data_IF_456114929059
#
_entry.id   IF_456114929059
#
_cell.length_a   1.000
_cell.length_b   1.000
_cell.length_c   1.000
_cell.angle_alpha   90.00
_cell.angle_beta   90.00
_cell.angle_gamma   90.00
#
_symmetry.space_group_name_H-M   'P 1'
#
loop_
_entity.id
_entity.type
_entity.pdbx_description
1 polymer ?
#
# COMPACT_ATOMS: atom_id res chain seq x y z
N UNK A 1 13.17 13.85 17.11
CA UNK A 1 11.69 13.70 17.71
C UNK A 1 11.18 12.54 17.18
N UNK A 2 10.82 11.46 17.26
CA UNK A 2 10.41 10.22 17.85
C UNK A 2 9.12 10.20 16.76
N UNK A 3 9.21 9.87 15.55
CA UNK A 3 8.05 9.82 14.50
C UNK A 3 6.95 9.24 15.05
N UNK A 4 6.00 9.12 15.86
CA UNK A 4 4.67 8.98 15.69
C UNK A 4 4.18 8.09 14.33
N UNK A 5 4.02 6.75 14.34
CA UNK A 5 3.13 5.96 13.60
C UNK A 5 1.78 6.62 13.59
N UNK A 6 1.97 7.52 12.42
CA UNK A 6 0.03 8.02 12.10
C UNK A 6 -0.60 6.99 11.53
N UNK A 7 -0.60 5.50 10.81
CA UNK A 7 -0.98 4.55 10.44
C UNK A 7 -0.30 3.28 11.03
N UNK A 8 -0.49 2.74 12.38
CA UNK A 8 0.08 1.62 12.76
C UNK A 8 -1.05 0.64 11.99
N UNK A 9 -0.15 -0.23 12.21
CA UNK A 9 -1.11 -1.82 11.93
C UNK A 9 -1.77 -2.06 12.83
N UNK A 10 -3.24 -2.56 12.77
CA UNK A 10 -4.46 -3.58 13.48
C UNK A 10 -3.50 -4.71 14.15
N UNK A 11 -3.34 -5.11 15.57
CA UNK A 11 -2.78 -6.20 15.90
C UNK A 11 -3.74 -7.75 15.54
N UNK A 12 -3.45 -9.09 14.55
CA UNK A 12 -4.11 -9.76 14.14
C UNK A 12 -3.55 -10.88 14.82
N UNK A 13 -3.93 -12.18 15.58
CA UNK A 13 -3.24 -13.70 15.57
C UNK A 13 -2.32 -13.75 14.37
N UNK A 14 -1.27 -14.80 14.72
CA UNK A 14 -0.01 -15.39 13.51
C UNK A 14 0.09 -14.41 12.57
N UNK A 15 -0.32 -13.20 12.26
CA UNK A 15 0.85 -12.18 11.46
C UNK A 15 1.83 -11.22 11.98
N UNK A 16 3.04 -11.71 11.16
CA UNK A 16 4.34 -10.78 11.76
C UNK A 16 4.18 -9.70 10.48
N UNK A 17 4.07 -8.81 10.76
CA UNK A 17 4.36 -7.07 10.28
C UNK A 17 5.71 -6.65 10.19
N UNK A 18 6.18 -6.47 9.54
CA UNK A 18 7.79 -6.35 9.57
C UNK A 18 7.81 -4.59 9.56
N UNK A 19 9.01 -3.39 9.91
CA UNK A 19 8.94 -2.51 10.09
C UNK A 19 10.48 -2.27 9.10
N UNK A 20 10.06 -1.74 7.78
CA UNK A 20 10.77 -1.54 7.15
C UNK A 20 11.42 -0.13 6.56
N UNK A 21 12.43 0.23 6.24
CA UNK A 21 12.98 1.50 5.53
C UNK A 21 13.60 1.30 4.69
N UNK A 22 13.54 2.20 3.09
CA UNK A 22 13.41 1.69 1.77
C UNK A 22 13.74 3.49 1.42
N UNK A 23 15.14 3.51 0.83
CA UNK A 23 15.48 4.79 -0.01
C UNK A 23 15.10 4.60 -1.36
N UNK A 24 14.70 5.92 -1.29
CA UNK A 24 13.82 6.20 -2.54
C UNK A 24 13.86 7.47 -2.93
N UNK A 25 14.24 7.86 -4.09
CA UNK A 25 13.73 9.64 -4.67
C UNK A 25 12.99 10.03 -4.97
N UNK A 26 11.81 9.53 -4.64
CA UNK A 26 10.64 9.36 -5.12
C UNK A 26 9.69 9.98 -3.97
N UNK A 27 9.92 9.70 -2.99
CA UNK A 27 9.89 10.87 -1.68
C UNK A 27 10.17 12.05 -1.52
N UNK A 28 10.10 12.95 -2.14
CA UNK A 28 10.85 14.54 -2.71
C UNK A 28 11.03 15.11 -1.68
N UNK A 29 9.94 14.70 -0.35
CA UNK A 29 10.57 15.34 1.32
C UNK A 29 11.86 14.65 1.90
N UNK A 30 11.79 13.19 1.94
CA UNK A 30 12.33 12.38 2.78
C UNK A 30 13.46 11.55 2.36
N UNK A 31 13.39 11.39 0.76
CA UNK A 31 14.30 10.25 0.12
C UNK A 31 13.72 9.00 0.29
N UNK A 32 13.11 8.41 1.21
CA UNK A 32 13.14 7.37 1.97
C UNK A 32 11.21 7.08 1.80
N UNK A 33 10.83 5.98 1.84
CA UNK A 33 9.89 5.21 2.21
C UNK A 33 9.92 4.49 3.62
N UNK A 34 9.33 4.74 4.97
CA UNK A 34 9.64 4.11 5.82
C UNK A 34 7.86 3.28 6.12
N UNK A 35 8.08 1.69 5.99
CA UNK A 35 7.10 1.16 5.42
C UNK A 35 6.73 -0.07 7.12
N UNK A 36 5.41 -0.20 7.08
CA UNK A 36 5.17 -1.36 7.57
C UNK A 36 4.75 -2.76 6.31
N UNK A 37 5.10 -3.80 6.41
CA UNK A 37 4.98 -4.91 5.31
C UNK A 37 4.47 -6.40 5.86
N UNK A 38 4.01 -7.13 5.12
CA UNK A 38 3.43 -8.18 5.41
C UNK A 38 3.22 -8.94 4.23
N UNK A 39 3.14 -10.01 3.82
CA UNK A 39 2.80 -11.07 2.72
C UNK A 39 1.30 -11.70 2.65
N UNK A 40 1.04 -11.75 1.36
CA UNK A 40 -0.49 -12.32 1.02
C UNK A 40 0.37 -13.29 0.26
N UNK A 41 0.39 -14.84 0.39
CA UNK A 41 0.94 -15.51 -0.49
C UNK A 41 2.47 -14.98 -1.40
N UNK A 42 2.49 -14.51 -2.35
CA UNK A 42 3.83 -13.70 -2.87
C UNK A 42 4.15 -12.40 -2.81
N UNK A 43 2.84 -11.28 -2.44
CA UNK A 43 2.66 -10.71 -2.69
C UNK A 43 3.03 -9.93 -1.87
N UNK A 44 3.61 -8.51 -1.45
CA UNK A 44 3.83 -8.12 -0.19
C UNK A 44 2.72 -6.51 -0.62
N UNK A 45 2.13 -6.59 0.89
CA UNK A 45 1.11 -5.42 1.10
C UNK A 45 2.02 -4.27 1.97
N UNK A 46 2.41 -3.33 2.15
CA UNK A 46 3.04 -1.84 2.13
C UNK A 46 2.04 -1.01 2.63
N UNK A 47 2.51 -0.56 4.05
CA UNK A 47 2.08 0.78 3.70
C UNK A 47 2.84 1.92 4.47
N UNK A 48 3.02 3.28 4.06
CA UNK A 48 3.87 4.06 4.89
C UNK A 48 3.58 4.64 6.18
N UNK A 49 4.10 4.66 7.28
CA UNK A 49 3.67 4.32 8.39
C UNK A 49 3.41 6.24 9.28
N UNK A 50 3.54 7.07 8.28
CA UNK A 50 3.54 8.57 8.53
C UNK A 50 2.36 9.37 7.50
N UNK A 51 2.80 8.87 6.32
CA UNK A 51 2.18 9.64 5.10
C UNK A 51 0.90 9.06 4.42
N UNK A 52 0.44 7.74 5.05
CA UNK A 52 -0.66 6.56 5.07
C UNK A 52 -0.75 6.60 3.21
N UNK A 53 0.87 6.39 2.55
CA UNK A 53 0.45 5.76 1.08
C UNK A 53 0.29 4.30 1.31
N UNK A 54 -0.02 3.78 0.44
CA UNK A 54 -0.65 2.12 0.68
C UNK A 54 -0.20 1.53 -0.91
N UNK A 55 0.39 0.76 -0.88
CA UNK A 55 1.21 0.13 -1.93
C UNK A 55 0.11 -0.85 -2.54
N UNK A 56 -0.99 0.27 -3.96
CA UNK A 56 -2.38 -0.47 -4.29
C UNK A 56 -1.56 -1.95 -5.27
N UNK A 57 -0.33 -1.53 -5.72
CA UNK A 57 -0.02 -2.65 -6.39
C UNK A 57 -0.06 -4.15 -6.11
N UNK A 58 0.42 -4.29 -4.82
CA UNK A 58 0.51 -5.20 -4.18
C UNK A 58 -0.99 -6.12 -3.71
N UNK A 59 -1.65 -5.30 -3.45
CA UNK A 59 -3.34 -5.50 -2.99
C UNK A 59 -3.74 -5.96 -4.78
N UNK A 60 -3.45 -5.29 -5.71
CA UNK A 60 -3.95 -5.21 -6.88
C UNK A 60 -3.78 -6.98 -7.21
N UNK A 61 -2.54 -7.27 -7.12
CA UNK A 61 -2.12 -9.08 -7.45
C UNK A 61 -2.73 -9.68 -6.81
N UNK A 62 -2.74 -9.25 -5.38
CA UNK A 62 -3.03 -10.36 -4.09
C UNK A 62 -4.38 -10.52 -4.67
N UNK A 63 -5.51 -9.92 -4.95
CA UNK A 63 -6.73 -10.68 -5.54
C UNK A 63 -6.99 -11.36 -6.79
N UNK A 64 -5.70 -11.32 -7.03
CA UNK A 64 -5.55 -12.21 -8.68
C UNK A 64 -5.47 -11.22 -10.10
N UNK A 65 -5.55 -9.95 -9.99
CA UNK A 65 -5.61 -8.96 -10.65
C UNK A 65 -4.19 -8.67 -11.32
N UNK A 66 -4.09 -8.52 -12.94
CA UNK A 66 -3.14 -8.44 -13.63
C UNK A 66 -2.21 -6.88 -13.67
N UNK A 67 -1.15 -6.80 -13.79
CA UNK A 67 -0.84 -5.51 -13.49
C UNK A 67 -0.94 -4.53 -14.56
N UNK A 68 -1.24 -5.07 -16.03
CA UNK A 68 -1.66 -4.55 -17.33
C UNK A 68 -3.08 -4.07 -16.41
N UNK A 69 -4.43 -4.16 -16.18
CA UNK A 69 -5.52 -3.85 -16.17
C UNK A 69 -5.83 -2.96 -14.67
N UNK A 70 -4.57 -3.31 -13.78
CA UNK A 70 -4.44 -1.67 -12.62
C UNK A 70 -5.08 -0.61 -13.10
N UNK A 71 -4.52 0.10 -14.03
CA UNK A 71 -5.02 1.51 -14.36
C UNK A 71 -6.66 1.53 -14.11
N UNK A 72 -7.76 0.76 -15.08
CA UNK A 72 -9.07 0.42 -15.11
C UNK A 72 -9.35 0.44 -13.49
N UNK A 73 -8.59 -0.44 -12.65
CA UNK A 73 -9.17 -0.65 -11.24
C UNK A 73 -8.72 0.44 -10.59
N UNK A 74 -7.79 1.28 -10.33
CA UNK A 74 -8.08 2.32 -9.96
C UNK A 74 -8.82 4.13 -10.51
N UNK A 75 -9.20 3.77 -11.64
CA UNK A 75 -10.11 4.55 -12.12
C UNK A 75 -11.99 4.15 -11.66
N UNK A 76 -12.14 3.43 -11.38
CA UNK A 76 -13.27 3.18 -10.29
C UNK A 76 -13.28 3.79 -9.31
N UNK A 77 -12.53 4.60 -8.54
CA UNK A 77 -12.64 5.70 -8.08
C UNK A 77 -12.82 7.32 -8.64
N UNK A 78 -13.45 8.16 -8.50
CA UNK A 78 -13.43 8.83 -9.43
C UNK A 78 -13.11 10.09 -8.14
N UNK A 79 -12.69 9.65 -7.10
CA UNK A 79 -11.97 10.89 -6.03
C UNK A 79 -10.91 10.56 -5.89
N UNK A 80 -9.89 9.61 -6.86
CA UNK A 80 -8.72 9.28 -6.48
C UNK A 80 -8.11 10.11 -7.80
N UNK A 81 -7.07 11.48 -7.68
CA UNK A 81 -6.73 11.94 -8.45
C UNK A 81 -5.20 11.74 -8.95
N UNK A 82 -4.85 11.97 -10.10
CA UNK A 82 -3.69 10.77 -10.52
C UNK A 82 -2.31 11.73 -9.86
N UNK A 83 -2.73 13.00 -9.15
CA UNK A 83 -1.89 13.91 -8.66
C UNK A 83 -1.76 13.58 -7.00
N UNK A 84 -3.11 12.64 -6.67
CA UNK A 84 -2.55 12.06 -5.25
C UNK A 84 -1.83 10.63 -4.82
N UNK A 85 -1.56 10.04 -6.32
CA UNK A 85 -0.50 8.72 -6.70
C UNK A 85 0.59 9.38 -6.79
N UNK A 86 1.40 8.36 -5.56
CA UNK A 86 2.66 8.07 -6.15
C UNK A 86 3.13 7.13 -7.02
N UNK A 87 3.63 7.20 -8.17
CA UNK A 87 4.32 6.19 -8.79
C UNK A 87 5.82 5.66 -8.98
N UNK A 88 6.07 4.81 -7.71
CA UNK A 88 7.62 4.37 -7.55
C UNK A 88 8.23 3.78 -8.91
N UNK A 89 8.82 4.31 -9.21
CA UNK A 89 10.18 3.78 -10.58
C UNK A 89 11.14 3.17 -10.99
N UNK A 90 11.55 3.34 -9.73
CA UNK A 90 13.25 3.54 -9.33
C UNK A 90 13.21 2.42 -7.80
N UNK A 91 14.71 2.40 -7.68
CA UNK A 91 15.16 1.74 -5.80
C UNK A 91 14.60 0.31 -6.11
N UNK A 92 14.84 0.10 -4.93
CA UNK A 92 14.22 -1.43 -4.96
C UNK A 92 12.73 -1.84 -5.39
N UNK A 93 12.56 -3.20 -6.03
CA UNK A 93 11.60 -3.95 -6.84
C UNK A 93 10.62 -3.97 -6.02
N UNK A 94 10.77 -4.32 -4.81
CA UNK A 94 9.84 -4.98 -4.25
C UNK A 94 8.81 -3.48 -4.07
N UNK A 95 9.31 -2.35 -4.19
CA UNK A 95 8.28 -1.10 -3.73
C UNK A 95 8.14 -0.49 -5.18
N UNK A 96 8.25 -0.82 -5.78
CA UNK A 96 8.00 -0.56 -7.50
C UNK A 96 6.35 -0.93 -7.80
N UNK A 97 5.81 0.14 -7.87
CA UNK A 97 4.42 0.32 -8.91
C UNK A 97 3.57 1.70 -8.02
N UNK A 98 2.23 1.61 -7.95
CA UNK A 98 1.23 2.76 -7.38
C UNK A 98 1.36 2.56 -6.18
N UNK A 99 1.26 3.22 -5.55
CA UNK A 99 0.88 3.98 -4.01
C UNK A 99 -0.39 5.01 -4.27
N UNK A 100 -0.81 4.86 -3.31
CA UNK A 100 -2.12 5.55 -3.36
C UNK A 100 -2.75 5.63 -1.91
N UNK A 101 -3.45 7.28 -1.78
CA UNK A 101 -3.59 7.58 -0.63
C UNK A 101 -4.61 6.56 0.25
N UNK A 102 -4.50 6.60 1.83
CA UNK A 102 -5.10 5.33 2.75
C UNK A 102 -6.25 5.09 2.44
N UNK A 103 -7.20 6.54 2.18
CA UNK A 103 -8.50 6.45 2.49
C UNK A 103 -9.35 6.20 1.02
N UNK A 104 -8.24 6.37 -0.16
CA UNK A 104 -9.13 5.82 -1.37
C UNK A 104 -8.59 4.26 -1.63
N UNK A 105 -7.37 4.14 -0.90
CA UNK A 105 -7.12 2.57 -0.77
C UNK A 105 -8.13 1.73 0.10
N UNK A 106 -8.63 2.26 1.18
CA UNK A 106 -9.49 1.79 2.01
C UNK A 106 -11.16 1.59 1.06
N UNK A 107 -11.77 2.43 0.46
CA UNK A 107 -12.65 2.32 -0.53
C UNK A 107 -12.74 1.58 -1.42
N UNK A 108 -11.40 1.40 -2.07
CA UNK A 108 -11.08 1.04 -3.61
C UNK A 108 -11.23 -0.76 -2.89
N UNK A 109 -10.30 -0.72 -1.78
CA UNK A 109 -10.50 -2.52 -1.46
C UNK A 109 -11.92 -2.85 -0.73
N UNK A 110 -13.06 -2.24 -0.16
CA UNK A 110 -14.14 -2.43 -0.14
C UNK A 110 -15.23 -3.21 -0.61
N UNK A 111 -14.84 -2.06 -2.42
CA UNK A 111 -15.12 -2.88 -3.22
C UNK A 111 -14.46 -4.04 -4.41
N UNK A 112 -13.88 -4.34 -4.01
CA UNK A 112 -12.67 -4.80 -4.86
C UNK A 112 -12.44 -6.12 -4.27
N UNK A 113 -11.80 -5.89 -2.66
CA UNK A 113 -10.71 -6.78 -2.14
C UNK A 113 -11.69 -7.77 -1.37
N UNK A 114 -12.41 -8.81 -1.52
CA UNK A 114 -13.88 -9.11 -0.92
C UNK A 114 -13.41 -10.47 -0.68
N UNK A 115 -12.35 -10.94 -1.46
CA UNK A 115 -11.80 -12.23 -1.59
C UNK A 115 -10.55 -12.81 -0.09
N UNK A 116 -9.79 -11.28 0.04
CA UNK A 116 -8.93 -11.10 0.63
C UNK A 116 -9.20 -9.94 1.92
N UNK A 117 -10.25 -9.70 2.43
CA UNK A 117 -10.86 -8.83 3.13
C UNK A 117 -10.21 -8.93 4.76
N UNK A 118 -10.56 -10.08 5.35
CA UNK A 118 -9.39 -10.70 7.01
C UNK A 118 -8.16 -10.56 6.21
N UNK A 119 -7.28 -10.62 5.46
CA UNK A 119 -5.89 -10.78 4.63
C UNK A 119 -5.31 -9.48 5.34
N UNK A 120 -6.69 -8.65 4.64
CA UNK A 120 -6.34 -7.04 4.98
C UNK A 120 -6.41 -6.20 5.98
N UNK A 121 -7.09 -6.74 7.41
CA UNK A 121 -7.26 -6.53 8.63
C UNK A 121 -5.81 -5.87 9.17
N UNK A 122 -4.74 -6.55 9.45
CA UNK A 122 -3.55 -5.41 9.70
C UNK A 122 -3.26 -4.28 9.17
N UNK A 123 -4.03 -3.92 8.08
CA UNK A 123 -3.51 -2.65 7.21
C UNK A 123 -4.75 -1.49 7.53
N UNK A 124 -6.21 -2.29 7.70
CA UNK A 124 -7.32 -1.10 7.20
C UNK A 124 -8.29 -1.40 8.64
N UNK A 125 -8.15 -2.97 9.51
CA UNK A 125 -8.68 -2.59 10.63
C UNK A 125 -10.13 -3.48 10.36
#
# INVERSE_FOLDING_TARGET
MSSSDRYPPYLVPNKEIIRRQHRTSCDKERNELRVFEYKIGEHYIMWDRELGLVYWTGIWQAIGGDKIDLPKGLNTDKELRPEDMLMVRGGKLTIQGTWIPFGNALKLAIRTCFKIRHELIPLFG
#
